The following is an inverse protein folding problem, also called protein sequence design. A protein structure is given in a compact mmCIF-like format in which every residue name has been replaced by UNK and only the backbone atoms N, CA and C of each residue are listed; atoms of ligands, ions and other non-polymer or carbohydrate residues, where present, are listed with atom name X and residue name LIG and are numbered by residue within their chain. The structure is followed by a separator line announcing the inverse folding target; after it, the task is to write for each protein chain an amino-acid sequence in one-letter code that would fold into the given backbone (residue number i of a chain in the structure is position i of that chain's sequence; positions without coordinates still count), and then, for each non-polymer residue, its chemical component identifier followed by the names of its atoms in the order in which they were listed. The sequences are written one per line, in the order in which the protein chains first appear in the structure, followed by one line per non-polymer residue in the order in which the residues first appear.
data_IF_790699278680
#
_entry.id   IF_790699278680
#
_cell.length_a   1.000
_cell.length_b   1.000
_cell.length_c   1.000
_cell.angle_alpha   90.00
_cell.angle_beta   90.00
_cell.angle_gamma   90.00
#
_symmetry.space_group_name_H-M   'P 1'
#
loop_
_entity.id
_entity.type
_entity.pdbx_description
1 polymer ?
#
# COMPACT_ATOMS: atom_id res chain seq x y z
N UNK A 1 3.65 -8.46 14.11
CA UNK A 1 4.60 -9.67 14.14
C UNK A 1 4.77 -10.29 13.23
N UNK A 2 3.64 -11.09 12.68
CA UNK A 2 4.22 -12.27 11.73
C UNK A 2 4.68 -11.72 10.42
N UNK A 3 4.36 -10.02 9.68
CA UNK A 3 4.88 -9.45 8.63
C UNK A 3 6.16 -8.84 9.07
N UNK A 4 6.19 -8.11 10.44
CA UNK A 4 7.63 -8.06 10.94
C UNK A 4 8.38 -8.60 10.92
N UNK A 5 8.10 -10.40 11.21
CA UNK A 5 9.23 -10.93 11.25
C UNK A 5 9.50 -11.90 9.75
N UNK A 6 8.71 -12.10 8.81
CA UNK A 6 8.61 -11.68 7.59
C UNK A 6 9.58 -10.78 6.81
N UNK A 7 9.69 -9.53 7.40
CA UNK A 7 10.63 -8.81 6.74
C UNK A 7 12.13 -8.64 7.49
N UNK A 8 12.26 -8.49 8.90
CA UNK A 8 13.52 -8.45 9.61
C UNK A 8 14.05 -10.18 9.67
N UNK A 9 13.45 -11.39 9.61
CA UNK A 9 13.64 -12.38 10.31
C UNK A 9 14.38 -12.12 11.41
N UNK A 10 13.87 -11.14 12.22
CA UNK A 10 14.56 -11.08 13.82
C UNK A 10 13.55 -11.43 14.64
N UNK A 11 13.83 -12.57 15.53
CA UNK A 11 12.89 -13.76 16.24
C UNK A 11 12.34 -12.87 17.49
N UNK A 12 14.16 -12.12 17.66
CA UNK A 12 13.65 -11.34 19.13
C UNK A 12 12.94 -9.99 19.09
N UNK A 13 12.26 -9.62 17.77
CA UNK A 13 11.48 -8.34 17.13
C UNK A 13 12.14 -7.51 18.18
N UNK A 14 13.17 -6.85 17.87
CA UNK A 14 14.04 -5.60 18.40
C UNK A 14 13.58 -4.59 17.91
N UNK A 15 13.08 -4.27 16.10
CA UNK A 15 12.19 -3.54 15.42
C UNK A 15 10.78 -4.24 15.12
N UNK A 16 9.49 -3.13 15.04
CA UNK A 16 8.33 -3.18 15.47
C UNK A 16 7.79 -2.44 14.10
N UNK A 17 7.66 -3.37 12.84
CA UNK A 17 7.24 -2.20 12.08
C UNK A 17 6.03 -2.00 11.90
N UNK A 18 5.18 -0.94 11.99
CA UNK A 18 3.73 -0.48 11.78
C UNK A 18 3.78 -0.09 10.48
N UNK A 19 3.10 -1.00 9.31
CA UNK A 19 2.81 -0.50 8.04
C UNK A 19 1.46 -0.75 7.78
N UNK A 20 1.19 -1.28 6.36
CA UNK A 20 0.25 -0.84 5.57
C UNK A 20 -1.25 -1.85 6.10
N UNK A 21 -0.75 -3.19 6.73
CA UNK A 21 -1.40 -3.94 7.46
C UNK A 21 -1.83 -3.58 8.86
N UNK A 22 -1.49 -2.70 9.27
CA UNK A 22 -1.45 -1.89 10.51
C UNK A 22 -2.19 -0.84 10.29
N UNK A 23 -2.44 0.06 9.55
CA UNK A 23 -2.80 1.16 9.35
C UNK A 23 -4.29 0.92 8.37
N UNK A 24 -4.46 -0.34 8.06
CA UNK A 24 -5.78 -0.84 7.40
C UNK A 24 -6.31 -1.36 8.90
N UNK A 25 -5.77 -2.32 9.57
CA UNK A 25 -6.11 -3.16 10.53
C UNK A 25 -6.93 -1.76 11.46
N UNK A 26 -6.34 -1.43 12.26
CA UNK A 26 -6.60 -0.32 12.73
C UNK A 26 -7.90 0.72 12.13
N UNK A 27 -7.75 0.87 10.97
CA UNK A 27 -9.13 1.54 9.97
C UNK A 27 -10.25 0.57 9.72
N UNK A 28 -10.06 -0.74 9.52
CA UNK A 28 -11.13 -1.54 9.90
C UNK A 28 -11.62 -1.94 11.33
N UNK A 29 -11.26 -1.73 12.17
CA UNK A 29 -12.09 -1.48 13.55
C UNK A 29 -12.81 -0.21 13.59
N UNK A 30 -12.17 0.80 13.18
CA UNK A 30 -12.63 2.46 13.22
C UNK A 30 -13.90 1.90 12.26
N UNK A 31 -14.09 1.63 10.85
CA UNK A 31 -14.76 1.63 9.84
C UNK A 31 -15.84 0.79 10.53
N UNK A 32 -15.97 -0.56 11.32
CA UNK A 32 -16.95 -0.93 12.44
C UNK A 32 -18.02 0.10 12.72
N UNK A 33 -17.44 1.30 13.22
CA UNK A 33 -18.30 2.11 14.03
C UNK A 33 -19.16 2.96 12.86
N UNK A 34 -17.84 3.40 11.88
CA UNK A 34 -18.31 4.29 10.91
C UNK A 34 -19.28 3.79 10.36
N UNK A 35 -19.70 2.49 9.79
CA UNK A 35 -20.58 1.62 8.77
C UNK A 35 -21.96 2.13 8.86
N UNK A 36 -22.18 2.51 10.29
CA UNK A 36 -23.53 2.86 10.80
C UNK A 36 -23.84 4.03 10.09
N UNK A 37 -23.52 4.80 9.88
CA UNK A 37 -23.32 6.47 9.33
C UNK A 37 -23.78 6.32 8.07
N UNK A 38 -25.10 7.25 7.90
CA UNK A 38 -25.27 7.58 6.31
C UNK A 38 -24.41 8.05 5.55
N UNK A 39 -24.63 7.13 4.64
CA UNK A 39 -23.69 7.58 2.90
C UNK A 39 -23.65 8.42 2.63
N UNK A 40 -24.26 9.96 3.08
CA UNK A 40 -23.48 11.00 2.87
C UNK A 40 -22.34 11.38 3.82
N UNK A 41 -22.66 11.18 5.22
CA UNK A 41 -21.54 11.67 5.94
C UNK A 41 -20.50 10.70 5.88
N UNK A 42 -20.04 9.31 5.40
CA UNK A 42 -19.01 8.73 5.25
C UNK A 42 -18.60 9.32 4.57
N UNK A 43 -19.30 9.82 3.04
CA UNK A 43 -18.72 9.61 1.75
C UNK A 43 -18.26 11.66 2.21
N UNK A 44 -18.53 12.34 2.82
CA UNK A 44 -17.73 13.69 3.44
C UNK A 44 -17.07 13.36 4.07
N UNK A 45 -16.66 12.66 4.83
CA UNK A 45 -15.94 12.23 5.66
C UNK A 45 -14.63 11.73 5.23
N UNK A 46 -14.65 10.44 4.29
CA UNK A 46 -13.66 10.51 3.33
C UNK A 46 -12.84 11.39 2.73
N UNK A 47 -13.83 12.15 1.76
CA UNK A 47 -13.48 13.16 1.06
C UNK A 47 -12.50 15.12 2.01
N UNK A 48 -12.86 14.70 2.97
CA UNK A 48 -12.20 15.74 4.00
C UNK A 48 -11.12 15.31 4.35
N UNK A 49 -11.37 13.88 4.77
CA UNK A 49 -9.55 13.63 5.21
C UNK A 49 -8.71 13.48 3.92
N UNK A 50 -9.21 12.62 2.92
CA UNK A 50 -8.07 12.55 1.81
C UNK A 50 -8.01 14.08 1.14
N UNK A 51 -8.78 14.83 0.76
CA UNK A 51 -8.36 16.09 0.54
C UNK A 51 -8.25 16.92 1.23
N UNK A 52 -8.20 17.35 2.62
CA UNK A 52 -7.85 18.10 3.45
C UNK A 52 -6.55 17.94 4.26
N UNK A 53 -6.14 16.04 4.23
CA UNK A 53 -4.83 15.89 5.10
C UNK A 53 -3.57 16.70 4.40
N UNK A 54 -3.48 17.11 3.54
CA UNK A 54 -2.51 18.14 3.03
C UNK A 54 -1.82 19.14 3.85
N UNK A 55 -3.30 20.06 3.92
CA UNK A 55 -3.26 20.97 4.95
C UNK A 55 -2.53 20.87 6.28
N UNK A 56 -2.41 20.20 6.37
CA UNK A 56 -1.61 19.86 7.95
C UNK A 56 -0.19 20.05 7.62
N UNK A 57 0.72 19.41 6.92
CA UNK A 57 1.70 19.79 6.12
C UNK A 57 2.40 21.22 5.99
N UNK A 58 1.57 22.26 6.39
CA UNK A 58 1.73 23.86 6.57
C UNK A 58 2.30 24.23 7.28
N UNK A 59 3.35 24.59 7.97
CA UNK A 59 4.42 25.33 8.61
C UNK A 59 3.51 25.33 9.78
N UNK A 60 2.94 26.50 9.51
CA UNK A 60 1.46 27.42 10.57
C UNK A 60 0.94 26.42 11.02
N UNK A 61 0.59 24.87 10.62
CA UNK A 61 -0.51 24.26 11.30
C UNK A 61 0.46 23.11 11.99
N UNK A 62 1.75 22.52 11.15
CA UNK A 62 2.57 21.15 11.16
C UNK A 62 3.24 21.86 12.33
N UNK A 63 3.95 22.98 12.59
CA UNK A 63 4.87 23.45 13.90
C UNK A 63 4.28 23.42 15.49
N UNK A 64 2.87 23.27 15.61
CA UNK A 64 1.92 22.70 17.28
C UNK A 64 1.79 21.27 16.81
N UNK A 65 1.55 20.63 15.96
CA UNK A 65 0.76 19.10 16.22
C UNK A 65 1.73 18.35 15.96
N UNK A 66 3.32 18.58 15.16
CA UNK A 66 4.60 17.21 15.00
C UNK A 66 5.70 17.39 15.98
N UNK A 67 5.77 15.79 15.97
CA UNK A 67 6.60 15.62 17.08
C UNK A 67 6.21 14.24 18.36
N UNK A 68 5.56 13.55 18.19
CA UNK A 68 4.97 12.62 19.13
C UNK A 68 4.47 11.34 18.65
N UNK A 69 4.32 9.77 19.27
CA UNK A 69 4.12 8.93 18.79
C UNK A 69 2.37 9.17 18.30
N UNK A 70 1.39 9.62 18.65
CA UNK A 70 0.07 10.19 17.97
C UNK A 70 0.11 10.50 16.80
N UNK A 71 1.11 12.14 17.22
CA UNK A 71 1.10 12.98 15.59
C UNK A 71 1.16 12.07 14.71
N UNK A 72 1.96 11.13 14.44
CA UNK A 72 3.20 10.06 13.10
C UNK A 72 2.04 8.96 13.39
N UNK A 73 1.21 8.42 14.50
CA UNK A 73 0.39 7.49 14.09
C UNK A 73 -1.43 7.53 13.46
N UNK A 74 -1.61 9.11 13.44
CA UNK A 74 -2.77 9.23 13.13
C UNK A 74 -2.05 10.57 11.97
N UNK A 75 -0.99 11.14 11.79
CA UNK A 75 -1.01 11.74 10.61
C UNK A 75 0.33 12.29 9.66
N UNK A 76 1.25 11.98 10.83
CA UNK A 76 2.37 12.60 10.02
C UNK A 76 3.91 11.25 9.74
N UNK A 77 3.37 10.19 10.42
CA UNK A 77 4.32 9.06 9.69
C UNK A 77 5.29 8.96 8.84
N UNK A 78 6.44 9.12 8.79
CA UNK A 78 7.38 9.61 7.78
C UNK A 78 8.64 8.30 8.44
N UNK A 79 8.35 7.14 8.35
CA UNK A 79 9.48 5.78 8.76
C UNK A 79 9.70 6.54 10.25
N UNK A 80 9.25 7.32 11.09
CA UNK A 80 9.26 7.50 12.34
C UNK A 80 9.68 6.18 13.41
N UNK A 81 10.85 6.30 14.22
CA UNK A 81 11.25 5.60 14.86
C UNK A 81 11.26 5.95 16.15
N UNK A 82 10.57 5.29 17.31
CA UNK A 82 10.13 5.44 18.74
C UNK A 82 10.72 4.52 19.14
N UNK A 83 11.63 4.61 20.36
CA UNK A 83 11.70 3.27 21.50
C UNK A 83 10.74 2.78 22.85
N UNK A 84 10.14 2.15 22.77
CA UNK A 84 9.31 1.41 23.49
C UNK A 84 9.84 0.57 24.84
N UNK A 85 10.93 -0.40 24.47
CA UNK A 85 11.90 -0.66 25.64
C UNK A 85 13.06 -0.72 25.60
N UNK A 86 14.20 -0.91 26.12
CA UNK A 86 15.57 -0.51 26.22
C UNK A 86 16.00 -1.81 24.95
N UNK A 87 16.24 -1.53 23.97
CA UNK A 87 16.86 -2.22 22.53
C UNK A 87 15.54 -2.78 21.31
N UNK A 88 14.18 -2.43 21.82
CA UNK A 88 13.18 -2.68 21.14
C UNK A 88 12.44 -1.44 20.82
N UNK A 89 12.92 -1.11 19.25
CA UNK A 89 11.66 0.30 18.82
C UNK A 89 10.34 -0.24 18.07
N UNK A 90 9.52 0.75 17.79
CA UNK A 90 8.51 0.57 16.93
C UNK A 90 8.65 1.92 15.96
N UNK A 91 8.91 1.25 14.18
CA UNK A 91 8.86 2.35 13.36
C UNK A 91 7.31 2.44 12.78
N UNK A 92 6.63 3.68 12.63
CA UNK A 92 5.75 3.85 11.71
C UNK A 92 6.40 4.42 10.59
N UNK A 93 5.37 3.80 9.19
CA UNK A 93 5.23 3.74 7.67
C UNK A 93 4.23 4.32 7.77
N UNK A 94 3.20 4.10 8.08
CA UNK A 94 1.77 4.36 8.11
C UNK A 94 1.15 4.86 8.71
N UNK A 95 1.06 6.53 8.76
CA UNK A 95 -0.20 7.12 9.48
C UNK A 95 -1.90 6.50 8.84
N UNK A 96 -2.51 6.43 9.95
CA UNK A 96 -3.74 5.48 9.58
C UNK A 96 -4.71 6.23 9.16
N UNK A 97 -5.05 7.58 9.78
CA UNK A 97 -5.71 8.49 8.86
C UNK A 97 -6.20 8.70 7.76
N UNK A 98 -4.78 8.67 6.65
CA UNK A 98 -5.22 9.36 5.31
C UNK A 98 -5.67 7.78 5.03
N UNK A 99 -5.22 6.59 5.15
CA UNK A 99 -5.78 5.27 5.10
C UNK A 99 -7.04 5.15 5.40
N UNK A 100 -7.63 5.41 6.18
CA UNK A 100 -9.18 5.66 6.61
C UNK A 100 -9.79 6.04 5.92
N UNK A 101 -9.32 7.52 5.54
CA UNK A 101 -9.98 8.32 4.63
C UNK A 101 -10.60 7.66 3.43
N UNK A 102 -9.75 7.28 2.62
CA UNK A 102 -9.47 6.79 1.40
C UNK A 102 -10.37 5.12 1.58
N UNK A 103 -10.46 4.12 2.30
CA UNK A 103 -11.40 3.42 2.48
C UNK A 103 -13.04 3.80 2.92
N UNK A 104 -12.80 4.64 3.65
CA UNK A 104 -14.31 5.54 3.75
C UNK A 104 -15.10 5.57 2.50
N UNK A 105 -14.08 6.29 1.49
CA UNK A 105 -14.37 6.57 0.20
C UNK A 105 -14.45 5.09 -0.74
N UNK A 106 -13.64 4.09 -0.51
CA UNK A 106 -13.70 2.60 -1.32
C UNK A 106 -14.97 2.35 -0.79
N UNK A 107 -15.65 2.14 0.57
CA UNK A 107 -16.79 2.02 0.99
C UNK A 107 -18.12 2.33 0.20
N UNK A 108 -17.99 3.53 0.46
CA UNK A 108 -19.25 4.46 -0.66
C UNK A 108 -18.87 3.90 -1.81
N UNK A 109 -17.50 4.10 -2.92
CA UNK A 109 -17.71 3.85 -4.50
C UNK A 109 -18.16 1.90 -4.28
N UNK A 110 -17.83 1.08 -3.66
CA UNK A 110 -18.64 -0.23 -3.16
C UNK A 110 -20.20 -0.14 -3.55
N UNK A 111 -21.14 1.09 -3.40
CA UNK A 111 -22.36 1.36 -3.96
C UNK A 111 -22.22 0.65 -5.16
N UNK A 112 -21.76 1.65 -6.47
CA UNK A 112 -21.90 1.02 -7.77
C UNK A 112 -21.78 -0.26 -7.99
N UNK A 113 -21.13 -0.93 -7.49
CA UNK A 113 -20.86 -2.61 -7.83
C UNK A 113 -22.21 -3.42 -6.86
N UNK A 114 -23.01 -2.97 -6.08
CA UNK A 114 -24.27 -3.29 -5.95
C UNK A 114 -25.07 -4.22 -6.58
N UNK A 115 -25.85 -4.89 -6.58
CA UNK A 115 -27.14 -5.97 -7.73
C UNK A 115 -28.04 -5.11 -8.48
N UNK A 116 -28.31 -3.97 -7.69
CA UNK A 116 -29.24 -3.29 -8.11
C UNK A 116 -28.58 -1.84 -9.29
N UNK A 117 -27.06 -1.80 -9.30
CA UNK A 117 -26.45 -0.35 -9.75
C UNK A 117 -26.88 -1.19 -10.92
N UNK A 118 -27.04 0.13 -12.28
CA UNK A 118 -27.02 -0.17 -13.65
C UNK A 118 -25.84 -0.38 -14.05
N UNK A 119 -25.29 -1.03 -14.94
CA UNK A 119 -23.88 -1.77 -15.11
C UNK A 119 -23.11 -0.23 -16.24
N UNK A 120 -24.12 0.26 -17.38
CA UNK A 120 -24.09 1.18 -18.11
C UNK A 120 -23.81 2.63 -17.29
N UNK A 121 -24.37 2.65 -16.49
CA UNK A 121 -24.10 3.71 -15.15
C UNK A 121 -22.98 4.09 -14.49
N UNK A 122 -22.82 2.59 -14.18
CA UNK A 122 -21.65 2.32 -13.53
C UNK A 122 -20.39 2.79 -14.35
N UNK A 123 -20.10 1.58 -15.35
CA UNK A 123 -18.92 2.71 -16.50
C UNK A 123 -18.72 3.82 -16.72
N UNK A 124 -20.09 4.51 -16.94
CA UNK A 124 -20.05 6.06 -16.97
C UNK A 124 -19.50 6.74 -16.29
N UNK A 125 -20.11 6.31 -15.07
CA UNK A 125 -19.34 6.86 -13.60
C UNK A 125 -17.57 6.86 -13.47
N UNK A 126 -17.17 5.11 -13.80
CA UNK A 126 -15.99 4.89 -13.57
C UNK A 126 -15.23 5.56 -14.34
N UNK A 127 -15.54 5.67 -16.01
CA UNK A 127 -14.19 6.45 -16.93
C UNK A 127 -14.19 8.09 -16.11
N UNK A 128 -15.63 8.50 -16.45
CA UNK A 128 -15.56 9.90 -15.54
C UNK A 128 -14.53 10.07 -14.75
N UNK A 129 -14.83 9.68 -13.30
CA UNK A 129 -14.15 9.55 -12.11
C UNK A 129 -12.98 9.14 -12.18
N UNK A 130 -12.27 8.55 -13.02
CA UNK A 130 -11.07 7.80 -13.20
C UNK A 130 -10.17 8.98 -13.96
N UNK A 131 -10.89 9.57 -15.34
CA UNK A 131 -10.50 10.54 -16.30
C UNK A 131 -10.45 11.77 -15.33
N UNK A 132 -11.39 12.47 -14.40
CA UNK A 132 -11.30 13.52 -13.69
C UNK A 132 -10.16 13.14 -12.32
N UNK A 133 -9.63 12.13 -11.96
CA UNK A 133 -8.97 12.41 -10.76
C UNK A 133 -7.24 12.10 -11.58
N UNK A 134 -7.01 11.91 -12.74
CA UNK A 134 -6.01 11.73 -13.62
C UNK A 134 -6.21 13.63 -14.18
N UNK A 135 -7.09 13.98 -14.68
CA UNK A 135 -6.78 15.64 -15.04
C UNK A 135 -6.69 16.38 -13.43
N UNK A 136 -7.47 15.73 -12.38
CA UNK A 136 -6.71 16.94 -10.64
C UNK A 136 -5.58 16.49 -10.66
N UNK A 137 -4.99 15.13 -10.67
CA UNK A 137 -3.70 15.11 -10.87
C UNK A 137 -2.63 15.94 -11.50
N UNK A 138 -2.67 15.89 -12.73
CA UNK A 138 -2.22 17.04 -13.75
C UNK A 138 -2.05 18.49 -13.68
N UNK A 139 -3.12 19.08 -13.05
CA UNK A 139 -3.44 20.29 -12.15
C UNK A 139 -3.00 20.81 -11.39
N UNK A 140 -2.98 19.72 -10.36
CA UNK A 140 -2.53 20.22 -9.12
C UNK A 140 -0.78 19.99 -9.06
N UNK A 141 -0.55 19.06 -9.88
CA UNK A 141 1.03 18.91 -9.98
C UNK A 141 2.00 20.03 -10.97
N UNK A 142 1.12 20.66 -12.27
CA UNK A 142 1.28 21.86 -12.54
C UNK A 142 1.08 23.07 -11.63
N UNK A 143 0.28 23.48 -10.89
CA UNK A 143 0.30 24.18 -10.15
C UNK A 143 1.31 24.28 -8.91
N UNK A 144 1.61 23.13 -8.65
CA UNK A 144 2.87 22.79 -7.67
C UNK A 144 2.82 23.44 -6.09
N UNK A 145 1.48 23.71 -5.88
CA UNK A 145 1.14 24.28 -4.49
C UNK A 145 0.93 23.13 -3.32
N UNK A 146 0.40 21.60 -3.85
CA UNK A 146 -0.74 21.50 -2.67
C UNK A 146 -0.54 20.30 -2.89
N UNK A 147 -0.48 19.16 -2.07
CA UNK A 147 -0.37 17.71 -1.99
C UNK A 147 1.42 17.25 -2.09
N UNK A 148 1.97 17.97 -2.35
CA UNK A 148 3.36 17.58 -2.62
C UNK A 148 4.63 18.25 -1.76
N UNK A 149 5.03 18.17 -0.64
CA UNK A 149 5.46 18.71 0.13
C UNK A 149 7.45 19.00 -0.75
N UNK A 150 7.48 17.93 -1.81
CA UNK A 150 8.47 18.54 -2.35
C UNK A 150 8.06 18.58 -3.63
N UNK A 151 7.82 19.81 -4.45
CA UNK A 151 7.38 20.66 -5.91
C UNK A 151 8.43 19.66 -6.92
N UNK A 152 7.72 19.39 -8.10
CA UNK A 152 8.41 19.04 -9.23
C UNK A 152 9.16 20.53 -9.35
N UNK A 153 10.67 19.97 -10.11
CA UNK A 153 11.12 21.09 -10.29
C UNK A 153 12.21 20.55 -11.82
N UNK A 154 12.48 21.00 -12.73
CA UNK A 154 13.33 21.03 -14.04
C UNK A 154 14.73 20.03 -13.32
N UNK A 155 15.07 19.05 -14.29
CA UNK A 155 15.97 18.30 -13.89
C UNK A 155 16.90 18.36 -14.95
N UNK A 156 18.32 18.80 -14.19
CA UNK A 156 19.83 18.75 -14.90
C UNK A 156 19.96 17.85 -15.95
N UNK A 157 19.72 16.79 -15.93
CA UNK A 157 19.81 14.98 -16.42
C UNK A 157 18.60 15.59 -17.56
N UNK A 158 17.98 16.21 -18.03
CA UNK A 158 17.09 16.31 -19.22
C UNK A 158 15.63 15.84 -18.53
N UNK A 159 14.96 16.45 -19.98
CA UNK A 159 13.62 15.92 -19.93
C UNK A 159 12.83 14.44 -19.16
N UNK A 160 13.13 13.74 -19.71
CA UNK A 160 12.85 12.51 -18.90
C UNK A 160 13.26 12.16 -17.27
N UNK A 161 14.08 12.78 -16.94
CA UNK A 161 14.40 13.00 -15.55
C UNK A 161 13.09 14.68 -14.97
N UNK A 162 13.22 15.28 -15.84
CA UNK A 162 11.51 16.11 -15.53
C UNK A 162 10.58 15.69 -15.37
N UNK A 163 10.20 14.49 -16.34
CA UNK A 163 9.17 13.87 -16.43
C UNK A 163 8.63 12.66 -14.97
N UNK A 164 9.98 12.22 -14.93
CA UNK A 164 10.17 11.49 -13.63
C UNK A 164 10.01 12.01 -12.18
N UNK A 165 10.29 13.64 -12.37
CA UNK A 165 10.32 14.61 -10.87
C UNK A 165 8.75 14.94 -11.21
N UNK A 166 8.02 15.11 -12.27
CA UNK A 166 6.73 15.46 -12.27
C UNK A 166 6.20 14.31 -11.78
N UNK A 167 5.92 12.91 -11.85
CA UNK A 167 5.46 11.80 -11.51
C UNK A 167 5.81 11.64 -10.32
N UNK A 168 6.72 11.77 -9.40
CA UNK A 168 7.35 11.73 -8.22
C UNK A 168 6.74 12.59 -7.11
N UNK A 169 6.35 11.82 -6.54
CA UNK A 169 5.16 12.29 -5.10
C UNK A 169 4.88 11.31 -3.85
N UNK A 170 4.51 12.31 -2.80
CA UNK A 170 4.95 12.01 -1.75
C UNK A 170 3.75 10.90 -1.09
N UNK A 171 4.05 9.57 -0.90
CA UNK A 171 3.96 8.26 -0.20
C UNK A 171 3.27 8.50 0.99
N UNK A 172 4.26 8.67 2.09
CA UNK A 172 4.18 8.92 2.98
C UNK A 172 4.17 10.31 3.72
N UNK A 173 2.82 10.72 4.59
CA UNK A 173 1.39 10.02 4.30
C UNK A 173 0.80 10.50 2.86
N UNK A 174 0.10 9.57 2.54
CA UNK A 174 -0.61 9.52 1.24
C UNK A 174 -1.15 10.86 0.99
N UNK A 175 -0.56 11.38 0.05
CA UNK A 175 -1.09 12.93 -0.29
C UNK A 175 -2.42 12.61 -1.52
N UNK A 176 -3.42 13.62 -1.60
CA UNK A 176 -4.44 13.90 -2.63
C UNK A 176 -4.10 13.32 -3.80
N UNK A 177 -2.81 13.86 -4.28
CA UNK A 177 -2.33 13.85 -5.46
C UNK A 177 -1.81 12.52 -5.41
N UNK A 178 -1.19 11.72 -4.68
CA UNK A 178 -0.78 10.46 -4.67
C UNK A 178 -1.72 9.32 -4.99
N UNK A 179 -2.96 9.96 -4.04
CA UNK A 179 -4.63 9.01 -4.86
C UNK A 179 -4.56 9.38 -6.10
N UNK A 180 -5.55 10.10 -6.47
CA UNK A 180 -5.45 11.08 -7.66
C UNK A 180 -4.46 9.78 -8.98
N UNK A 181 -3.29 10.32 -8.84
CA UNK A 181 -2.16 9.49 -9.46
C UNK A 181 -2.23 8.24 -9.99
N UNK A 182 -2.40 7.18 -8.41
CA UNK A 182 -2.90 5.79 -8.72
C UNK A 182 -3.86 5.06 -8.74
N UNK A 183 -5.18 6.00 -8.33
CA UNK A 183 -6.31 5.60 -7.89
C UNK A 183 -7.12 6.45 -9.83
N UNK A 184 -6.97 6.91 -10.10
CA UNK A 184 -7.28 7.73 -11.09
C UNK A 184 -7.31 6.73 -12.60
N UNK A 185 -6.14 6.88 -12.87
CA UNK A 185 -5.99 5.18 -13.58
C UNK A 185 -6.41 3.97 -13.36
N UNK A 186 -6.43 3.64 -12.16
CA UNK A 186 -6.76 2.37 -11.53
C UNK A 186 -8.56 2.22 -11.71
N UNK A 187 -8.89 3.16 -11.61
CA UNK A 187 -10.99 3.15 -11.90
C UNK A 187 -10.96 3.17 -13.08
N UNK A 188 -10.09 4.01 -13.72
CA UNK A 188 -10.71 3.92 -15.36
C UNK A 188 -9.94 2.83 -15.65
N UNK A 189 -9.09 2.17 -15.73
CA UNK A 189 -8.80 0.68 -16.03
C UNK A 189 -10.35 -0.21 -16.07
N UNK A 190 -10.84 -0.40 -14.46
CA UNK A 190 -11.53 -0.69 -14.32
C UNK A 190 -12.88 -0.63 -15.19
N UNK A 191 -13.39 0.66 -15.61
CA UNK A 191 -14.56 0.61 -16.47
C UNK A 191 -14.01 0.59 -17.41
N UNK A 192 -12.74 0.19 -18.38
CA UNK A 192 -12.55 -0.07 -19.48
C UNK A 192 -12.45 -1.54 -19.38
N UNK A 193 -12.03 -2.45 -18.44
CA UNK A 193 -12.11 -4.28 -18.58
C UNK A 193 -12.93 -4.28 -17.86
N UNK A 194 -14.42 -3.69 -18.01
CA UNK A 194 -15.48 -4.62 -17.04
C UNK A 194 -16.15 -5.96 -17.76
N UNK A 195 -16.32 -5.81 -18.79
CA UNK A 195 -16.43 -6.98 -19.67
C UNK A 195 -15.72 -7.95 -20.36
N UNK A 196 -14.41 -7.58 -19.65
CA UNK A 196 -13.16 -8.44 -20.73
C UNK A 196 -12.63 -9.75 -19.61
N UNK A 197 -13.68 -10.36 -20.26
CA UNK A 197 -13.31 -12.32 -19.93
C UNK A 197 -12.56 -13.15 -20.60
N UNK A 198 -11.32 -13.38 -20.23
CA UNK A 198 -10.21 -14.19 -21.08
C UNK A 198 -9.85 -15.38 -20.05
N UNK A 199 -8.47 -16.17 -20.63
CA UNK A 199 -7.41 -16.27 -19.79
C UNK A 199 -6.95 -15.58 -19.59
N UNK A 200 -6.21 -14.57 -19.67
CA UNK A 200 -5.33 -13.40 -18.77
C UNK A 200 -5.99 -13.13 -17.93
N UNK A 201 -7.11 -12.51 -17.74
CA UNK A 201 -7.89 -11.93 -16.61
C UNK A 201 -8.37 -13.24 -15.61
N UNK A 202 -8.83 -14.27 -16.41
CA UNK A 202 -8.86 -15.66 -14.91
C UNK A 202 -7.65 -15.87 -14.37
N UNK A 203 -6.38 -15.21 -14.68
CA UNK A 203 -5.15 -15.72 -14.41
C UNK A 203 -4.85 -14.65 -13.26
N UNK A 204 -5.33 -13.34 -13.43
CA UNK A 204 -5.12 -12.56 -12.50
C UNK A 204 -6.06 -12.50 -11.58
N UNK A 205 -7.34 -12.80 -11.50
CA UNK A 205 -8.66 -12.94 -10.87
C UNK A 205 -8.46 -13.69 -9.55
N UNK A 206 -7.33 -15.20 -9.56
CA UNK A 206 -7.13 -15.96 -9.18
C UNK A 206 -5.79 -14.94 -8.09
N UNK A 207 -5.10 -14.45 -8.10
CA UNK A 207 -4.16 -13.85 -7.57
C UNK A 207 -4.99 -12.58 -6.81
N UNK A 208 -6.14 -12.28 -7.41
CA UNK A 208 -6.98 -10.93 -6.75
C UNK A 208 -8.45 -11.95 -5.47
N UNK A 209 -8.63 -13.32 -6.21
CA UNK A 209 -9.65 -13.89 -4.84
C UNK A 209 -8.79 -14.26 -3.50
N UNK A 210 -7.04 -14.14 -3.15
CA UNK A 210 -6.48 -14.53 -2.28
C UNK A 210 -5.44 -13.76 -2.29
N UNK A 211 -5.26 -12.35 -2.35
CA UNK A 211 -4.31 -11.66 -1.86
C UNK A 211 -3.70 -11.46 -0.47
N UNK A 212 -4.07 -11.68 0.69
CA UNK A 212 -3.91 -11.84 1.65
C UNK A 212 -2.89 -12.99 2.02
N UNK A 213 -3.20 -13.84 1.22
CA UNK A 213 -2.07 -15.25 1.02
C UNK A 213 -1.08 -15.25 0.51
N UNK A 214 -1.11 -14.54 -0.77
CA UNK A 214 -0.37 -13.87 -1.80
C UNK A 214 0.57 -13.00 -0.79
N UNK A 215 0.15 -12.11 -0.16
CA UNK A 215 0.81 -11.23 0.86
C UNK A 215 1.35 -11.74 1.71
N UNK A 216 1.28 -12.78 1.99
CA UNK A 216 1.64 -12.86 3.39
C UNK A 216 3.06 -14.43 3.10
N UNK A 217 2.39 -15.24 2.12
CA UNK A 217 3.73 -16.03 1.83
C UNK A 217 4.66 -15.16 0.88
N UNK A 218 4.67 -14.29 -0.08
CA UNK A 218 5.59 -13.66 -0.70
C UNK A 218 6.82 -13.07 0.19
N UNK A 219 6.29 -12.90 1.54
CA UNK A 219 7.73 -12.32 1.90
C UNK A 219 8.65 -13.23 2.77
N UNK A 220 7.88 -14.57 3.04
CA UNK A 220 8.78 -15.36 3.48
C UNK A 220 9.57 -16.53 2.56
N UNK A 221 9.04 -16.13 1.40
CA UNK A 221 9.87 -17.16 0.19
C UNK A 221 10.52 -15.99 -0.15
N UNK A 222 10.41 -14.56 -0.63
CA UNK A 222 11.60 -13.62 -0.76
C UNK A 222 12.51 -13.62 0.55
N UNK A 223 12.24 -13.59 1.70
CA UNK A 223 13.27 -13.55 2.42
C UNK A 223 14.12 -14.88 2.60
N UNK A 224 13.38 -16.14 2.37
CA UNK A 224 14.03 -17.47 1.82
C UNK A 224 15.16 -17.30 0.92
N UNK A 225 14.54 -16.74 -0.08
CA UNK A 225 16.15 -16.60 -1.30
C UNK A 225 16.85 -15.54 -0.86
N UNK A 226 16.52 -14.44 -0.05
CA UNK A 226 17.51 -13.70 0.86
C UNK A 226 18.58 -14.55 1.21
N UNK A 227 18.06 -15.62 2.24
CA UNK A 227 18.96 -16.12 2.55
C UNK A 227 19.89 -17.00 2.26
N UNK A 228 19.33 -17.85 0.80
CA UNK A 228 19.72 -18.88 0.07
C UNK A 228 20.89 -17.97 -0.97
N UNK A 229 20.24 -16.37 -1.53
CA UNK A 229 21.65 -15.68 -1.69
C UNK A 229 22.23 -15.51 -1.02
N UNK A 230 22.45 -14.98 0.25
CA UNK A 230 23.65 -14.57 1.22
C UNK A 230 24.68 -15.55 1.45
N UNK A 231 23.97 -16.99 1.26
CA UNK A 231 24.89 -18.62 1.69
C UNK A 231 26.00 -18.30 0.30
N UNK A 232 24.96 -18.13 -0.74
CA UNK A 232 25.51 -18.40 -2.51
C UNK A 232 26.71 -17.14 -2.78
N UNK A 233 26.72 -15.98 -1.85
CA UNK A 233 27.62 -15.07 -2.71
C UNK A 233 28.87 -14.92 -1.14
N UNK A 234 28.16 -15.92 -0.80
CA UNK A 234 30.04 -16.29 0.26
C UNK A 234 29.70 -15.77 1.54
N UNK A 235 28.56 -14.84 1.81
CA UNK A 235 28.88 -14.61 3.23
C UNK A 235 28.74 -15.59 4.46
N UNK A 236 29.28 -15.17 5.46
CA UNK A 236 29.17 -16.18 6.66
C UNK A 236 27.63 -15.65 7.68
N UNK A 237 28.33 -16.66 8.89
CA UNK A 237 27.75 -16.27 9.88
C UNK A 237 27.31 -15.01 10.86
N UNK A 238 28.61 -14.57 11.08
CA UNK A 238 29.00 -13.52 11.47
C UNK A 238 28.50 -12.22 10.40
N UNK A 239 28.26 -12.30 9.42
CA UNK A 239 27.45 -11.31 8.40
C UNK A 239 25.88 -11.32 8.30
N UNK A 240 25.53 -12.05 9.70
CA UNK A 240 24.01 -12.27 9.44
C UNK A 240 23.16 -11.27 10.23
N UNK A 241 24.01 -10.47 11.00
CA UNK A 241 23.63 -9.37 11.40
C UNK A 241 23.95 -8.00 11.31
N UNK A 242 23.93 -7.31 10.36
CA UNK A 242 24.27 -6.12 10.03
C UNK A 242 23.95 -4.90 11.20
N UNK A 243 25.06 -4.14 11.31
CA UNK A 243 24.99 -2.68 12.19
C UNK A 243 23.86 -1.75 11.94
N UNK A 244 22.64 -1.37 12.44
CA UNK A 244 22.03 -0.04 12.00
C UNK A 244 21.35 -0.85 10.80
N UNK A 245 21.40 -2.19 10.56
CA UNK A 245 19.81 -2.65 9.36
C UNK A 245 19.42 -3.47 10.14
N UNK A 246 17.96 -3.24 10.48
CA UNK A 246 16.95 -3.92 11.30
C UNK A 246 16.49 -5.18 10.54
N UNK A 247 17.12 -6.03 9.54
CA UNK A 247 16.74 -7.13 8.15
C UNK A 247 17.95 -7.81 8.32
N UNK A 248 18.12 -9.07 8.97
CA UNK A 248 18.86 -10.20 8.51
C UNK A 248 19.18 -10.93 7.82
N UNK A 249 20.20 -11.25 7.55
CA UNK A 249 20.63 -11.72 6.10
C UNK A 249 21.34 -10.47 5.21
N UNK A 250 21.35 -9.12 5.61
CA UNK A 250 21.15 -8.12 4.38
C UNK A 250 22.70 -7.23 4.87
N UNK A 251 23.85 -7.85 4.47
CA UNK A 251 25.20 -7.28 4.61
C UNK A 251 25.57 -6.37 3.66
N UNK A 252 26.14 -5.12 3.26
CA UNK A 252 26.11 -4.60 2.46
C UNK A 252 27.24 -5.11 0.93
N UNK A 253 26.34 -5.01 -0.39
CA UNK A 253 27.06 -5.53 -1.48
C UNK A 253 26.01 -6.89 -2.04
N UNK A 254 25.26 -7.32 -0.81
CA UNK A 254 24.23 -8.27 -1.00
C UNK A 254 23.42 -7.96 -1.92
N UNK A 255 23.27 -9.06 -3.07
CA UNK A 255 21.85 -8.78 -4.07
C UNK A 255 22.15 -8.62 -5.53
N UNK A 256 21.13 -8.27 -6.34
CA UNK A 256 21.79 -8.37 -7.58
C UNK A 256 21.50 -7.08 -8.38
N UNK A 257 21.56 -7.01 -9.24
CA UNK A 257 21.33 -5.61 -10.50
C UNK A 257 19.88 -5.79 -10.88
N UNK A 258 19.11 -4.80 -11.49
CA UNK A 258 17.29 -4.49 -11.87
C UNK A 258 17.26 -6.10 -12.53
N UNK A 259 17.87 -6.40 -13.53
CA UNK A 259 17.75 -7.98 -14.27
C UNK A 259 17.12 -8.67 -13.02
N UNK A 260 18.00 -8.78 -12.40
CA UNK A 260 18.05 -10.07 -11.13
C UNK A 260 17.04 -9.78 -10.24
N UNK A 261 17.02 -8.26 -9.96
CA UNK A 261 15.73 -8.18 -9.33
C UNK A 261 14.25 -8.59 -10.02
N UNK A 262 14.16 -8.32 -11.17
CA UNK A 262 13.20 -8.57 -12.02
C UNK A 262 12.92 -10.09 -12.37
N UNK A 263 13.86 -10.92 -12.16
CA UNK A 263 13.66 -12.23 -12.75
C UNK A 263 13.50 -13.05 -11.62
N UNK A 264 14.24 -12.14 -10.46
CA UNK A 264 13.86 -13.06 -8.78
C UNK A 264 11.91 -12.74 -8.82
N UNK A 265 11.38 -10.99 -8.92
CA UNK A 265 10.36 -11.65 -8.81
C UNK A 265 8.80 -11.88 -9.73
N UNK A 266 9.66 -12.16 -10.93
CA UNK A 266 8.92 -13.32 -12.00
C UNK A 266 8.75 -14.56 -11.22
N UNK A 267 10.06 -15.18 -10.84
CA UNK A 267 9.99 -16.21 -9.85
C UNK A 267 8.97 -16.42 -9.05
N UNK A 268 9.04 -15.24 -7.92
CA UNK A 268 8.33 -15.74 -6.97
C UNK A 268 6.61 -15.48 -7.36
N UNK A 269 6.13 -14.42 -8.15
CA UNK A 269 4.60 -14.70 -9.11
C UNK A 269 4.62 -15.80 -9.09
N UNK A 270 5.34 -16.59 -10.54
CA UNK A 270 5.26 -17.71 -10.87
C UNK A 270 4.85 -18.80 -9.94
N UNK A 271 5.59 -18.68 -8.70
CA UNK A 271 5.96 -20.30 -8.20
C UNK A 271 4.77 -20.31 -6.99
N UNK A 272 4.16 -18.81 -6.35
CA UNK A 272 2.52 -18.62 -5.52
C UNK A 272 1.46 -19.00 -6.62
N UNK A 273 1.88 -18.85 -7.85
CA UNK A 273 0.19 -19.22 -8.54
C UNK A 273 -0.38 -20.74 -8.83
N UNK A 274 0.66 -21.75 -8.38
CA UNK A 274 -0.15 -23.17 -8.11
C UNK A 274 -0.72 -23.19 -6.55
N UNK A 275 0.03 -22.25 -5.20
CA UNK A 275 -0.75 -22.28 -4.43
C UNK A 275 -1.80 -21.25 -4.39
N UNK A 276 -2.11 -20.04 -4.72
CA UNK A 276 -3.27 -19.49 -4.47
C UNK A 276 -4.56 -20.24 -5.51
N UNK A 277 -3.70 -20.70 -6.51
CA UNK A 277 -5.25 -21.17 -7.09
C UNK A 277 -5.24 -22.74 -6.49
N UNK A 278 -4.87 -23.15 -5.65
CA UNK A 278 -5.19 -24.37 -4.09
C UNK A 278 -6.20 -24.04 -3.75
N UNK A 279 -5.44 -22.52 -3.00
CA UNK A 279 -6.38 -21.90 -1.73
C UNK A 279 -7.33 -21.18 -2.24
N UNK A 280 -7.54 -20.32 -3.46
CA UNK A 280 -8.73 -19.86 -4.25
C UNK A 280 -9.85 -21.28 -3.84
N UNK A 281 -9.70 -22.68 -4.58
CA UNK A 281 -10.25 -23.53 -4.78
C UNK A 281 -11.32 -24.06 -2.80
N UNK A 282 -9.91 -23.73 -2.26
CA UNK A 282 -10.00 -24.29 -0.72
C UNK A 282 -10.82 -23.75 -0.34
N UNK A 283 -10.81 -21.94 -0.24
CA UNK A 283 -11.79 -21.00 0.41
C UNK A 283 -12.98 -20.96 -0.48
N UNK A 284 -13.32 -21.28 -1.15
CA UNK A 284 -14.29 -21.49 -2.46
C UNK A 284 -15.37 -22.58 -2.06
N UNK A 285 -14.74 -23.54 -1.74
CA UNK A 285 -15.31 -24.58 -1.16
C UNK A 285 -15.44 -24.87 0.26
N UNK A 286 -15.08 -24.25 1.14
CA UNK A 286 -15.38 -23.95 2.92
C UNK A 286 -15.62 -23.26 3.31
N UNK A 287 -15.69 -22.04 2.45
CA UNK A 287 -15.85 -20.10 3.34
C UNK A 287 -17.05 -20.42 4.40
N UNK A 288 -18.22 -21.37 3.60
CA UNK A 288 -19.58 -20.96 4.51
C UNK A 288 -19.64 -21.86 5.78
N UNK A 289 -18.72 -23.08 5.75
CA UNK A 289 -18.17 -24.11 7.06
C UNK A 289 -17.09 -23.66 8.31
N UNK A 290 -16.38 -22.50 7.42
CA UNK A 290 -15.32 -22.03 8.33
C UNK A 290 -15.46 -20.84 8.01
N UNK A 291 -15.54 -19.98 9.02
CA UNK A 291 -15.63 -18.64 9.14
C UNK A 291 -14.16 -18.08 9.47
N UNK A 292 -12.76 -18.64 9.68
CA UNK A 292 -11.60 -17.92 9.41
C UNK A 292 -11.15 -17.87 7.88
N UNK A 293 -11.84 -18.79 6.96
CA UNK A 293 -11.58 -18.42 5.67
C UNK A 293 -12.46 -17.09 5.13
N UNK A 294 -13.54 -16.28 5.76
CA UNK A 294 -14.12 -15.29 5.62
C UNK A 294 -13.10 -13.89 6.06
N UNK A 295 -12.17 -13.99 5.19
CA UNK A 295 -11.23 -11.96 5.73
C UNK A 295 -11.22 -12.20 3.97
N UNK A 296 -11.38 -11.22 3.41
CA UNK A 296 -11.55 -10.12 2.59
C UNK A 296 -12.72 -10.47 2.03
#
# INVERSE_FOLDING_TARGET
LIITFGWTFDPQYHLLIMQVIWAIGISMIIMGMLVLLPYKWMLALGIIIVAGHNILNYSVVNESLKGGLWADLLYFADFSTYQIFKGHYIIIIYSFVPWLGIMLLGYCFGRFYGSSFDPGKRRKILIQLGTGLIFLFILLRLLNMYGDPAPWHEQPRGTVYTFLSFLNVNKYPPSLIFFAMTLGPGILFLGLIEKVQNRFTGILNIYGRVPMLYYILHFFIIHTLVVITFYVQGFGNDDIITEGVPFFFKPGGLGFGLPGVWAVWIFVVVILFPVCKWYDKYKTANVRTKPWLSYL
#
